data_IF_340541752917
#
_entry.id   IF_340541752917
#
_cell.length_a   1.000
_cell.length_b   1.000
_cell.length_c   1.000
_cell.angle_alpha   90.00
_cell.angle_beta   90.00
_cell.angle_gamma   90.00
#
_symmetry.space_group_name_H-M   'P 1'
#
loop_
_entity.id
_entity.type
_entity.pdbx_description
1 polymer ?
#
# COMPACT_ATOMS: atom_id res chain seq x y z
N UNK A 1 25.01 -12.72 -2.31
CA UNK A 1 23.41 -12.28 -2.89
C UNK A 1 23.24 -12.64 -1.70
N UNK A 2 22.58 -11.50 -0.68
CA UNK A 2 22.03 -12.09 0.20
C UNK A 2 20.51 -12.07 0.20
N UNK A 3 19.55 -12.79 0.89
CA UNK A 3 18.47 -12.99 0.84
C UNK A 3 17.80 -12.32 1.81
N UNK A 4 16.97 -11.51 2.18
CA UNK A 4 16.28 -10.77 3.43
C UNK A 4 14.72 -10.71 2.87
N UNK A 5 13.79 -11.16 3.68
CA UNK A 5 12.71 -11.37 3.24
C UNK A 5 11.97 -11.35 2.16
N UNK A 6 12.75 -12.28 1.64
CA UNK A 6 11.81 -12.89 -0.16
C UNK A 6 12.40 -11.60 -0.98
N UNK A 7 13.35 -10.86 -0.84
CA UNK A 7 14.02 -10.29 -1.55
C UNK A 7 15.58 -10.31 -1.84
N UNK A 8 15.95 -10.06 -2.93
CA UNK A 8 17.78 -9.82 -2.93
C UNK A 8 18.20 -8.52 -3.11
N UNK A 9 19.16 -8.70 -1.90
CA UNK A 9 19.50 -7.56 -1.52
C UNK A 9 20.95 -7.17 -2.67
N UNK A 10 21.08 -6.18 -3.51
CA UNK A 10 22.64 -5.52 -3.85
C UNK A 10 23.60 -5.54 -2.66
N UNK A 11 24.50 -6.55 -2.79
CA UNK A 11 25.79 -7.28 -2.42
C UNK A 11 26.67 -5.38 -1.81
N UNK A 12 26.51 -4.90 -2.83
CA UNK A 12 27.59 -3.56 -3.44
C UNK A 12 26.85 -2.45 -2.69
N UNK A 13 25.20 -2.33 -2.18
CA UNK A 13 25.40 -1.17 -1.91
C UNK A 13 25.22 -0.90 -0.04
N UNK A 14 25.26 0.13 0.52
CA UNK A 14 25.15 0.59 1.74
C UNK A 14 24.11 -0.02 2.39
N UNK A 15 24.16 0.17 4.19
CA UNK A 15 22.57 -1.30 4.36
C UNK A 15 21.74 0.20 4.41
N UNK A 16 22.12 1.41 4.99
CA UNK A 16 21.21 2.10 4.37
C UNK A 16 20.15 2.53 3.22
N UNK A 17 20.45 2.22 2.20
CA UNK A 17 20.12 1.82 0.77
C UNK A 17 19.57 0.69 0.77
N UNK A 18 20.35 -0.33 1.12
CA UNK A 18 20.05 -1.44 1.30
C UNK A 18 18.53 -2.40 1.64
N UNK A 19 18.16 -1.43 2.91
CA UNK A 19 17.07 -2.00 3.64
C UNK A 19 15.88 -1.00 3.01
N UNK A 20 16.23 -0.26 2.45
CA UNK A 20 15.11 0.57 1.43
C UNK A 20 14.62 -0.07 0.78
N UNK A 21 14.67 -1.49 0.00
CA UNK A 21 14.41 -2.04 -1.54
C UNK A 21 13.14 -2.75 -0.35
N UNK A 22 13.20 -3.00 0.52
CA UNK A 22 11.92 -3.53 1.98
C UNK A 22 10.67 -2.67 1.86
N UNK A 23 9.38 -3.15 1.71
CA UNK A 23 8.18 -2.55 1.56
C UNK A 23 7.85 -1.86 3.12
N UNK A 24 8.13 -0.91 3.36
CA UNK A 24 7.55 -0.15 4.51
C UNK A 24 8.60 0.17 5.76
N UNK A 25 10.44 0.30 5.08
CA UNK A 25 11.17 0.43 5.14
C UNK A 25 11.66 1.58 4.56
N UNK A 26 12.02 2.98 5.69
CA UNK A 26 11.97 4.38 4.52
C UNK A 26 13.53 4.53 5.32
N UNK A 27 14.49 5.58 4.67
CA UNK A 27 15.62 5.72 4.75
C UNK A 27 16.21 5.43 6.51
N UNK A 28 15.32 6.86 7.13
CA UNK A 28 14.80 7.16 8.63
C UNK A 28 14.69 5.42 9.14
N UNK A 29 14.09 4.63 8.92
CA UNK A 29 13.92 3.38 9.81
C UNK A 29 15.12 2.83 9.79
N UNK A 30 15.85 2.59 8.35
CA UNK A 30 17.20 2.10 7.79
C UNK A 30 18.03 2.42 9.09
N UNK A 31 17.79 4.01 9.39
CA UNK A 31 18.94 4.28 10.08
C UNK A 31 18.87 4.40 11.44
N UNK A 32 17.87 4.45 11.51
CA UNK A 32 16.76 4.03 13.78
C UNK A 32 17.50 2.09 13.83
N UNK A 33 17.19 1.60 12.43
CA UNK A 33 17.38 -0.10 12.95
C UNK A 33 19.15 -0.04 13.06
N UNK A 34 19.99 0.51 12.22
CA UNK A 34 21.04 0.92 12.45
C UNK A 34 21.66 1.09 13.82
N UNK A 35 20.82 2.32 14.10
CA UNK A 35 21.44 2.94 15.58
C UNK A 35 20.96 1.83 16.73
N UNK A 36 20.30 1.13 16.56
CA UNK A 36 19.79 0.06 17.78
C UNK A 36 20.87 -1.06 17.79
N UNK A 37 21.44 -1.44 16.67
CA UNK A 37 22.08 -2.86 17.05
C UNK A 37 23.70 -2.02 17.06
N UNK A 38 23.81 -0.75 16.58
CA UNK A 38 25.24 -0.54 16.75
C UNK A 38 26.02 -1.14 15.51
N UNK A 39 25.18 -0.86 14.66
CA UNK A 39 26.12 -0.86 12.93
C UNK A 39 26.00 0.52 12.32
N UNK A 40 27.21 0.58 12.11
CA UNK A 40 27.49 1.83 10.93
C UNK A 40 26.57 1.53 9.88
N UNK A 41 25.95 2.87 9.81
CA UNK A 41 24.80 2.41 7.92
C UNK A 41 25.67 2.73 6.79
N UNK A 42 26.96 3.47 7.14
CA UNK A 42 27.41 3.72 5.88
C UNK A 42 28.37 2.07 4.99
N UNK A 43 28.93 1.64 5.73
CA UNK A 43 28.95 -0.01 5.44
C UNK A 43 28.03 -0.40 4.37
N UNK A 44 28.70 -1.12 3.54
CA UNK A 44 28.69 -2.04 2.39
C UNK A 44 27.90 -3.39 2.91
N UNK A 45 26.72 -4.05 2.80
CA UNK A 45 26.65 -5.48 2.63
C UNK A 45 27.41 -6.17 2.60
N UNK A 46 28.28 -6.26 2.02
CA UNK A 46 29.66 -7.74 2.17
C UNK A 46 30.44 -7.72 2.75
N UNK A 47 30.36 -6.20 3.64
CA UNK A 47 31.26 -6.07 4.92
C UNK A 47 30.81 -6.73 6.21
N UNK A 48 29.67 -7.20 6.69
CA UNK A 48 28.81 -7.20 7.30
C UNK A 48 28.84 -9.20 7.89
N UNK A 49 29.46 -9.38 9.14
CA UNK A 49 29.45 -10.42 9.66
C UNK A 49 27.84 -11.22 9.40
N UNK A 50 28.29 -12.58 9.73
CA UNK A 50 26.92 -12.97 9.74
C UNK A 50 25.77 -12.72 10.73
N UNK A 51 26.19 -12.74 12.29
CA UNK A 51 25.85 -12.26 13.10
C UNK A 51 25.33 -11.47 13.28
N UNK A 52 25.32 -9.60 12.80
CA UNK A 52 25.14 -8.59 12.56
C UNK A 52 23.96 -8.74 11.41
N UNK A 53 23.52 -9.56 10.83
CA UNK A 53 22.89 -10.25 9.54
C UNK A 53 21.34 -11.00 10.57
N UNK A 54 21.72 -11.31 11.42
CA UNK A 54 20.71 -12.57 12.20
C UNK A 54 20.42 -11.34 13.13
N UNK A 55 21.25 -10.32 13.49
CA UNK A 55 20.53 -9.64 14.04
C UNK A 55 19.89 -8.77 13.64
N UNK A 56 19.81 -8.20 12.45
CA UNK A 56 19.00 -6.53 12.06
C UNK A 56 17.75 -7.86 11.65
N UNK A 57 17.70 -8.86 10.76
CA UNK A 57 16.47 -9.88 10.55
C UNK A 57 15.56 -10.09 12.14
N UNK A 58 16.02 -10.54 13.32
CA UNK A 58 15.60 -10.18 14.09
C UNK A 58 14.84 -9.29 14.86
N UNK A 59 15.33 -8.13 14.73
CA UNK A 59 15.31 -6.74 15.06
C UNK A 59 13.93 -6.02 14.20
N UNK A 60 14.35 -6.49 12.58
CA UNK A 60 13.18 -5.76 11.96
C UNK A 60 12.04 -6.71 12.15
N UNK A 61 11.67 -8.24 12.45
CA UNK A 61 10.80 -9.24 12.63
C UNK A 61 10.13 -8.87 14.04
N UNK A 62 10.73 -8.73 14.94
CA UNK A 62 10.14 -8.21 16.80
C UNK A 62 9.42 -6.48 16.37
N UNK A 63 10.53 -5.57 15.89
CA UNK A 63 9.55 -4.59 15.72
C UNK A 63 8.59 -3.44 14.40
N UNK A 64 9.22 -4.30 13.89
CA UNK A 64 8.31 -3.84 12.29
C UNK A 64 7.47 -4.71 11.36
N UNK A 65 6.39 -4.11 11.11
CA UNK A 65 5.46 -5.01 10.37
C UNK A 65 6.28 -4.49 8.70
N UNK A 66 6.42 -5.25 8.50
CA UNK A 66 7.11 -4.82 6.35
C UNK A 66 6.48 -6.11 5.97
N UNK A 67 6.74 -5.72 4.80
CA UNK A 67 6.25 -6.56 3.16
C UNK A 67 4.65 -7.17 3.56
N UNK A 68 4.43 -8.58 3.78
CA UNK A 68 3.51 -8.85 3.42
C UNK A 68 2.76 -8.32 4.18
N UNK A 69 3.10 -8.56 5.45
CA UNK A 69 2.28 -7.87 6.57
C UNK A 69 1.38 -6.38 6.58
N UNK A 70 2.42 -5.70 5.93
CA UNK A 70 2.25 -4.56 5.99
C UNK A 70 1.08 -3.82 4.68
N UNK A 71 1.09 -5.15 3.51
CA UNK A 71 0.42 -4.97 2.35
C UNK A 71 -1.09 -5.75 3.35
N UNK A 72 -1.08 -6.61 3.59
CA UNK A 72 -2.39 -7.24 4.04
C UNK A 72 -2.72 -6.24 4.96
N UNK A 73 -2.60 -5.85 5.78
CA UNK A 73 -3.13 -5.05 6.67
C UNK A 73 -3.73 -3.59 6.31
N UNK A 74 -2.93 -3.10 4.64
CA UNK A 74 -3.42 -1.87 4.34
C UNK A 74 -4.64 -2.11 3.19
N UNK A 75 -4.67 -3.38 3.18
CA UNK A 75 -5.63 -3.77 2.11
C UNK A 75 -7.11 -4.31 3.00
N UNK A 76 -6.95 -4.54 3.69
CA UNK A 76 -7.59 -5.25 5.43
C UNK A 76 -8.49 -3.77 5.42
N UNK A 77 -7.67 -2.62 5.93
CA UNK A 77 -8.40 -1.41 5.91
C UNK A 77 -9.29 -0.92 5.08
N UNK A 78 -8.44 -0.78 3.85
CA UNK A 78 -9.09 -0.51 2.48
C UNK A 78 -10.69 -1.31 2.48
N UNK A 79 -10.56 -2.79 2.58
CA UNK A 79 -11.37 -3.60 2.29
C UNK A 79 -13.00 -2.81 3.52
N UNK A 80 -12.52 -2.76 4.67
CA UNK A 80 -13.25 -2.25 6.28
C UNK A 80 -14.30 -0.96 5.89
N UNK A 81 -12.91 0.08 5.15
CA UNK A 81 -13.85 1.66 4.90
C UNK A 81 -14.72 1.11 3.60
N UNK A 82 -14.93 0.11 2.56
CA UNK A 82 -15.87 -0.57 1.55
C UNK A 82 -16.98 -0.64 1.78
N UNK A 83 -16.76 -1.80 3.47
CA UNK A 83 -17.59 -2.33 4.17
C UNK A 83 -18.85 -1.42 4.68
N UNK A 84 -18.03 -0.65 5.42
CA UNK A 84 -19.11 0.49 6.20
C UNK A 84 -19.38 1.00 5.08
N UNK A 85 -19.11 1.18 3.97
CA UNK A 85 -19.90 2.54 3.24
C UNK A 85 -19.65 4.12 3.39
N UNK A 86 -18.10 4.19 3.73
CA UNK A 86 -17.63 5.23 3.82
C UNK A 86 -17.46 6.03 2.93
N UNK A 87 -17.65 7.61 2.56
CA UNK A 87 -17.09 8.42 1.59
C UNK A 87 -15.85 8.25 1.04
N UNK A 88 -14.85 8.00 1.75
CA UNK A 88 -13.67 7.25 1.59
C UNK A 88 -13.66 6.11 0.96
N UNK A 89 -14.41 4.93 1.80
CA UNK A 89 -14.35 3.55 0.79
C UNK A 89 -15.29 4.09 -1.01
N UNK A 90 -16.22 4.45 -0.67
CA UNK A 90 -16.84 4.74 -2.32
C UNK A 90 -16.01 5.45 -2.93
N UNK A 91 -15.38 6.52 -2.84
CA UNK A 91 -14.60 7.07 -3.65
C UNK A 91 -13.23 6.52 -3.85
N UNK A 92 -12.68 5.30 -2.84
CA UNK A 92 -11.31 4.83 -3.75
C UNK A 92 -11.72 3.68 -4.42
N UNK A 93 -13.63 2.98 -4.25
CA UNK A 93 -13.20 2.10 -5.10
C UNK A 93 -14.09 2.38 -6.39
N UNK A 94 -14.11 4.03 -6.80
CA UNK A 94 -14.47 4.58 -7.70
C UNK A 94 -13.87 4.81 -8.76
N UNK A 95 -12.36 4.98 -7.86
CA UNK A 95 -10.94 5.08 -8.39
C UNK A 95 -10.83 7.04 -8.47
N UNK A 96 -11.40 7.94 -7.83
CA UNK A 96 -11.79 8.89 -7.40
C UNK A 96 -10.71 9.59 -6.30
N UNK A 97 -10.11 10.81 -6.29
CA UNK A 97 -9.34 11.05 -5.40
C UNK A 97 -10.30 11.50 -3.75
N UNK A 98 -9.50 11.17 -2.93
CA UNK A 98 -10.12 10.80 -1.57
C UNK A 98 -10.40 11.90 -0.74
N UNK A 99 -9.33 12.66 -0.77
CA UNK A 99 -8.96 13.86 -0.01
C UNK A 99 -9.33 15.53 -0.72
N UNK A 100 -11.05 15.33 -1.20
CA UNK A 100 -11.83 16.19 -1.02
C UNK A 100 -10.82 16.94 -2.52
N UNK A 101 -10.26 16.35 -3.00
CA UNK A 101 -9.40 16.89 -4.24
C UNK A 101 -10.57 17.30 -5.43
N UNK A 102 -10.09 18.61 -6.55
CA UNK A 102 -10.97 18.68 -7.16
C UNK A 102 -11.42 17.39 -8.85
N UNK A 103 -11.84 17.02 -8.94
CA UNK A 103 -12.23 15.86 -10.17
C UNK A 103 -12.79 16.22 -11.25
N UNK A 104 -12.89 17.22 -11.50
CA UNK A 104 -13.34 18.01 -13.21
C UNK A 104 -12.54 18.44 -14.24
N UNK A 105 -11.07 18.72 -13.88
CA UNK A 105 -9.88 18.60 -14.51
C UNK A 105 -8.80 17.92 -14.38
N UNK A 106 -8.03 17.80 -12.94
CA UNK A 106 -6.83 17.07 -12.39
C UNK A 106 -6.96 16.09 -11.86
N UNK A 107 -7.49 14.79 -12.03
CA UNK A 107 -7.60 13.67 -11.12
C UNK A 107 -7.10 12.30 -12.24
N UNK A 108 -5.76 12.77 -13.24
CA UNK A 108 -5.27 11.70 -14.17
C UNK A 108 -4.83 10.46 -13.19
N UNK A 109 -3.79 10.59 -12.46
CA UNK A 109 -2.92 9.64 -11.49
C UNK A 109 -3.99 9.13 -10.92
N UNK A 110 -4.74 9.11 -10.17
CA UNK A 110 -5.91 8.16 -9.48
C UNK A 110 -6.74 7.61 -10.56
N UNK A 111 -7.04 8.00 -11.53
CA UNK A 111 -7.94 8.08 -12.59
C UNK A 111 -7.27 6.59 -13.00
N UNK A 112 -5.93 6.46 -13.42
CA UNK A 112 -5.09 5.90 -14.23
C UNK A 112 -4.92 4.91 -13.23
N UNK A 113 -4.41 4.56 -12.01
CA UNK A 113 -4.17 3.87 -10.66
C UNK A 113 -5.89 3.24 -10.53
N UNK A 114 -6.92 3.71 -11.46
CA UNK A 114 -8.15 2.42 -11.22
C UNK A 114 -7.60 1.06 -11.87
N UNK A 115 -7.00 -0.04 -10.36
CA UNK A 115 -6.34 -1.18 -11.15
C UNK A 115 -8.18 -1.88 -11.83
N UNK A 116 -7.93 -2.41 -12.80
CA UNK A 116 -9.21 -3.27 -13.29
C UNK A 116 -8.91 -4.62 -12.78
N UNK A 117 -9.55 -3.92 -11.61
CA UNK A 117 -10.18 -5.38 -10.61
C UNK A 117 -11.75 -5.50 -11.09
N UNK A 118 -12.02 -4.86 -11.44
CA UNK A 118 -13.48 -5.36 -12.32
C UNK A 118 -13.53 -5.90 -13.38
N UNK A 119 -12.91 -7.48 -13.05
CA UNK A 119 -13.13 -8.51 -13.22
C UNK A 119 -13.03 -9.86 -12.44
N UNK A 120 -14.18 -10.09 -11.70
CA UNK A 120 -14.22 -11.35 -11.51
C UNK A 120 -15.72 -11.12 -10.40
N UNK A 121 -17.05 -11.54 -11.50
CA UNK A 121 -17.94 -11.44 -10.92
C UNK A 121 -18.91 -11.30 -9.89
N UNK A 122 -19.59 -9.80 -10.67
CA UNK A 122 -21.29 -9.74 -9.76
C UNK A 122 -21.79 -10.38 -11.21
N UNK A 123 -22.07 -11.65 -11.43
CA UNK A 123 -22.49 -12.21 -11.80
C UNK A 123 -24.07 -11.66 -11.49
N UNK A 124 -25.03 -10.78 -12.42
CA UNK A 124 -26.00 -10.49 -13.21
C UNK A 124 -27.53 -10.81 -12.08
N UNK A 125 -28.16 -9.94 -12.07
CA UNK A 125 -29.71 -9.14 -11.66
C UNK A 125 -29.55 -8.60 -10.38
N UNK A 126 -28.92 -7.24 -10.67
CA UNK A 126 -29.77 -6.14 -9.86
C UNK A 126 -30.59 -5.72 -11.35
N UNK A 127 -31.80 -5.74 -10.64
CA UNK A 127 -33.13 -5.22 -11.30
C UNK A 127 -33.08 -3.87 -11.61
N UNK A 128 -33.26 -3.25 -13.00
CA UNK A 128 -32.78 -1.61 -13.53
C UNK A 128 -33.92 -0.92 -12.15
N UNK A 129 -33.53 -0.34 -11.39
CA UNK A 129 -34.40 1.18 -10.92
C UNK A 129 -35.55 1.45 -12.33
N UNK A 130 -36.61 1.04 -12.34
CA UNK A 130 -37.62 2.02 -13.09
C UNK A 130 -37.56 2.83 -12.26
N UNK A 131 -37.35 4.01 -13.09
CA UNK A 131 -37.48 5.96 -12.94
C UNK A 131 -39.21 5.52 -13.53
N UNK A 132 -40.27 5.78 -12.80
CA UNK A 132 -41.65 6.15 -12.83
C UNK A 132 -41.60 7.41 -13.41
N UNK A 133 -41.64 8.14 -14.23
CA UNK A 133 -42.04 9.05 -15.23
C UNK A 133 -43.07 9.89 -14.34
N UNK A 134 -42.42 11.28 -13.93
CA UNK A 134 -43.54 12.01 -12.95
C UNK A 134 -44.58 12.19 -13.92
N UNK A 135 -45.52 11.74 -13.58
CA UNK A 135 -47.12 12.37 -14.77
C UNK A 135 -46.95 13.65 -14.88
N UNK A 136 -46.63 14.56 -15.66
CA UNK A 136 -47.04 15.99 -15.68
C UNK A 136 -48.89 16.23 -15.88
N UNK A 137 -49.18 16.81 -14.45
CA UNK A 137 -50.56 16.96 -14.45
C UNK A 137 -50.44 18.43 -15.32
N UNK A 138 -51.42 17.57 -16.42
CA UNK A 138 -52.15 18.95 -17.05
C UNK A 138 -52.92 19.80 -16.54
N UNK A 139 -53.22 21.43 -15.95
CA UNK A 139 -53.43 21.94 -15.17
C UNK A 139 -54.66 22.26 -16.51
N UNK A 140 -56.14 21.81 -15.98
CA UNK A 140 -57.34 22.58 -16.96
C UNK A 140 -57.41 23.74 -16.28
#
# INVERSE_FOLDING_TARGET
MLYIFNKTISDSKSILHSLTILYGINEFQSNKICKNIGINPQITLNKLKNNHVNRLITYINKNLKVEQVLKKNKNERLNELLEIKSNRGIRQNQGLPVRGQRTHTNAKTIKKLKKIFIQKRISRNKRPFKFKPKIKKTKK
#
